data_IF_176616111234
#
_entry.id   IF_176616111234
#
_cell.length_a   1.000
_cell.length_b   1.000
_cell.length_c   1.000
_cell.angle_alpha   90.00
_cell.angle_beta   90.00
_cell.angle_gamma   90.00
#
_symmetry.space_group_name_H-M   'P 1'
#
loop_
_entity.id
_entity.type
_entity.pdbx_description
1 polymer ?
#
# COMPACT_ATOMS: atom_id res chain seq x y z
N UNK A 1 -5.80 -6.69 -14.95
CA UNK A 1 -3.92 -6.35 -14.80
C UNK A 1 -3.96 -4.63 -14.80
N UNK A 2 -4.73 -4.06 -15.64
CA UNK A 2 -5.14 -2.67 -15.81
C UNK A 2 -5.46 -1.95 -14.37
N UNK A 3 -6.44 -2.59 -13.62
CA UNK A 3 -7.21 -1.88 -12.32
C UNK A 3 -6.09 -2.31 -11.37
N UNK A 4 -5.11 -3.28 -11.28
CA UNK A 4 -3.92 -3.48 -10.13
C UNK A 4 -2.93 -2.59 -10.65
N UNK A 5 -2.03 -2.18 -11.61
CA UNK A 5 -1.23 -0.79 -11.96
C UNK A 5 -2.03 0.68 -11.91
N UNK A 6 -3.39 0.33 -11.83
CA UNK A 6 -4.47 2.05 -11.07
C UNK A 6 -4.21 1.78 -9.95
N UNK A 7 -4.00 1.05 -9.23
CA UNK A 7 -4.58 0.50 -7.84
C UNK A 7 -2.89 1.01 -7.19
N UNK A 8 -2.09 0.18 -7.81
CA UNK A 8 -0.59 1.18 -7.54
C UNK A 8 -0.12 2.35 -8.11
N UNK A 9 -0.70 3.34 -8.74
CA UNK A 9 -0.06 4.69 -8.92
C UNK A 9 -1.45 5.59 -7.89
N UNK A 10 -2.25 4.97 -7.82
CA UNK A 10 -3.17 6.15 -6.70
C UNK A 10 -3.17 5.48 -5.14
N UNK A 11 -2.09 4.29 -5.27
CA UNK A 11 -1.91 4.00 -3.58
C UNK A 11 -0.46 4.63 -3.40
N UNK A 12 0.18 4.79 -4.32
CA UNK A 12 1.73 5.09 -4.17
C UNK A 12 1.86 6.68 -3.74
N UNK A 13 0.81 7.72 -4.67
CA UNK A 13 0.49 9.02 -4.48
C UNK A 13 -0.40 9.46 -3.07
N UNK A 14 -1.47 8.57 -2.80
CA UNK A 14 -1.63 8.62 -1.64
C UNK A 14 -1.24 8.49 -0.46
N UNK A 15 -0.27 7.50 -0.77
CA UNK A 15 0.49 6.89 0.34
C UNK A 15 2.35 8.36 0.56
N UNK A 16 2.51 8.55 -0.29
CA UNK A 16 3.47 9.28 -0.81
C UNK A 16 3.30 10.85 -0.28
N UNK A 17 1.98 11.18 -0.41
CA UNK A 17 1.53 12.82 -0.66
C UNK A 17 1.56 12.59 1.32
N UNK A 18 0.63 11.84 2.04
CA UNK A 18 0.61 11.32 3.51
C UNK A 18 2.31 11.73 4.07
N UNK A 19 3.01 11.19 3.66
CA UNK A 19 4.42 11.02 4.19
C UNK A 19 5.20 12.15 3.65
N UNK A 20 5.02 12.73 2.61
CA UNK A 20 5.65 14.26 2.62
C UNK A 20 5.16 14.96 3.36
N UNK A 21 3.90 15.68 3.62
CA UNK A 21 3.11 16.23 4.53
C UNK A 21 3.65 15.84 5.80
N UNK A 22 4.00 14.66 6.64
CA UNK A 22 4.21 14.58 7.39
C UNK A 22 6.11 14.92 7.83
N UNK A 23 6.70 14.82 6.89
CA UNK A 23 8.02 15.10 7.27
C UNK A 23 8.48 16.39 6.96
N UNK A 24 7.77 16.99 7.39
CA UNK A 24 7.87 18.47 6.92
C UNK A 24 8.42 19.21 8.48
N UNK A 25 9.82 19.89 8.66
CA UNK A 25 9.99 20.32 9.84
C UNK A 25 9.64 21.87 9.66
N UNK A 26 9.11 22.24 10.88
CA UNK A 26 8.94 23.41 10.86
C UNK A 26 10.18 24.49 10.85
N UNK A 27 9.95 25.73 10.37
CA UNK A 27 11.33 26.49 9.94
C UNK A 27 12.03 26.79 11.38
N UNK A 28 11.10 27.25 12.36
CA UNK A 28 11.37 27.95 13.36
C UNK A 28 12.56 26.67 14.41
N UNK A 29 12.42 25.12 13.60
CA UNK A 29 13.12 24.23 14.37
C UNK A 29 14.07 23.68 13.33
N UNK A 30 14.63 24.85 12.76
CA UNK A 30 15.42 24.04 11.37
C UNK A 30 17.00 24.57 12.16
N UNK A 31 17.92 23.80 11.80
CA UNK A 31 18.81 24.24 12.42
C UNK A 31 19.20 25.63 11.23
N UNK A 32 20.37 26.05 11.55
CA UNK A 32 20.80 26.92 10.48
C UNK A 32 22.40 26.60 10.00
N UNK A 33 22.19 26.58 8.55
CA UNK A 33 23.18 25.47 7.45
C UNK A 33 22.64 24.14 6.87
N UNK A 34 21.75 23.83 8.25
CA UNK A 34 21.27 22.16 7.47
C UNK A 34 20.57 22.58 6.13
N UNK A 35 20.51 21.82 4.77
CA UNK A 35 19.35 21.45 4.40
C UNK A 35 18.35 20.54 4.64
N UNK A 36 17.02 21.05 4.60
CA UNK A 36 15.84 20.32 5.05
C UNK A 36 14.82 20.16 3.41
N UNK A 37 15.02 18.76 2.83
CA UNK A 37 14.49 18.41 1.83
C UNK A 37 12.96 19.14 1.90
N UNK A 38 12.64 19.45 0.83
CA UNK A 38 11.06 20.36 0.63
C UNK A 38 10.21 18.90 0.51
N UNK A 39 8.57 19.38 0.39
CA UNK A 39 7.98 18.47 0.83
C UNK A 39 7.66 17.88 -1.30
N UNK A 40 8.13 18.69 -2.06
CA UNK A 40 8.47 17.94 -3.34
C UNK A 40 9.37 17.32 -3.56
N UNK A 41 10.35 17.35 -3.19
CA UNK A 41 11.44 16.31 -3.15
C UNK A 41 11.11 14.96 -2.76
N UNK A 42 11.16 15.15 -1.19
CA UNK A 42 10.30 14.29 -0.23
C UNK A 42 9.54 13.23 -1.01
N UNK A 43 8.63 13.89 -1.62
CA UNK A 43 7.55 13.42 -2.60
C UNK A 43 7.81 12.38 -3.89
N UNK A 44 8.98 13.13 -4.84
CA UNK A 44 9.50 12.52 -5.39
C UNK A 44 10.51 11.03 -5.02
N UNK A 45 11.26 11.61 -4.21
CA UNK A 45 11.78 9.99 -4.04
C UNK A 45 10.87 9.39 -3.59
N UNK A 46 10.17 9.36 -2.85
CA UNK A 46 9.36 8.05 -2.00
C UNK A 46 8.31 8.12 -3.10
N UNK A 47 7.82 8.37 -4.04
CA UNK A 47 6.83 7.94 -4.82
C UNK A 47 7.87 7.12 -6.12
N UNK A 48 9.15 6.98 -6.02
CA UNK A 48 9.89 6.10 -7.25
C UNK A 48 9.45 5.00 -6.37
N UNK A 49 9.92 5.25 -4.95
CA UNK A 49 10.57 3.89 -4.05
C UNK A 49 8.92 3.22 -3.94
N UNK A 50 8.13 3.95 -3.43
CA UNK A 50 6.48 3.40 -3.82
C UNK A 50 6.15 2.77 -4.67
N UNK A 51 6.61 3.05 -5.95
CA UNK A 51 5.85 2.90 -6.96
C UNK A 51 6.94 1.12 -7.53
N UNK A 52 8.07 0.94 -7.42
CA UNK A 52 8.77 -0.01 -7.59
C UNK A 52 8.17 -1.15 -6.50
N UNK A 53 8.13 -0.91 -4.91
CA UNK A 53 7.53 -1.64 -3.86
C UNK A 53 6.26 -2.26 -4.08
N UNK A 54 5.70 -1.10 -4.60
CA UNK A 54 3.97 -2.00 -4.71
C UNK A 54 4.38 -2.55 -6.22
N UNK A 55 4.84 -2.68 -7.32
CA UNK A 55 4.89 -3.13 -8.44
C UNK A 55 5.54 -4.80 -8.22
N UNK A 56 6.66 -4.65 -7.47
CA UNK A 56 7.43 -5.54 -7.30
C UNK A 56 6.70 -6.73 -5.97
N UNK A 57 6.17 -6.01 -5.05
CA UNK A 57 5.37 -7.10 -4.24
C UNK A 57 3.92 -6.85 -4.05
N UNK A 58 3.52 -5.42 -3.98
CA UNK A 58 1.91 -5.36 -4.27
C UNK A 58 1.16 -6.24 -5.46
N UNK A 59 1.37 -5.89 -6.41
CA UNK A 59 1.10 -7.47 -7.51
C UNK A 59 1.09 -8.64 -7.61
N UNK A 60 2.27 -9.13 -7.16
CA UNK A 60 2.17 -10.75 -7.27
C UNK A 60 1.60 -10.99 -5.70
N UNK A 61 1.76 -10.08 -4.83
CA UNK A 61 0.82 -10.32 -3.25
C UNK A 61 -0.69 -10.23 -3.51
N UNK A 62 -0.99 -9.66 -4.71
CA UNK A 62 -2.09 -9.52 -4.74
C UNK A 62 -3.02 -10.46 -5.83
N UNK A 63 -2.14 -11.39 -6.42
CA UNK A 63 -2.51 -12.37 -7.39
C UNK A 63 -2.47 -13.83 -6.22
N UNK A 64 -2.08 -14.01 -5.49
CA UNK A 64 -1.93 -14.82 -4.69
C UNK A 64 -2.87 -14.83 -3.44
N UNK A 65 -3.06 -13.46 -3.05
CA UNK A 65 -4.49 -13.63 -2.34
C UNK A 65 -5.56 -13.50 -2.90
N UNK A 66 -5.98 -13.14 -4.20
CA UNK A 66 -7.04 -12.95 -5.28
C UNK A 66 -7.17 -14.72 -5.27
N UNK A 67 -5.57 -15.30 -6.04
CA UNK A 67 -6.44 -16.99 -5.91
C UNK A 67 -6.79 -17.65 -4.35
N UNK A 68 -6.19 -17.22 -3.46
CA UNK A 68 -6.68 -17.60 -2.13
C UNK A 68 -7.88 -17.28 -2.37
N UNK A 69 -8.85 -16.14 -2.60
CA UNK A 69 -9.92 -15.51 -2.37
C UNK A 69 -10.46 -16.69 -3.26
N UNK A 70 -10.39 -17.02 -4.27
CA UNK A 70 -11.59 -17.75 -5.37
C UNK A 70 -11.49 -19.37 -4.37
N UNK A 71 -10.67 -19.97 -4.28
CA UNK A 71 -10.62 -21.02 -3.87
C UNK A 71 -11.86 -21.45 -2.99
N UNK A 72 -11.78 -20.35 -2.08
CA UNK A 72 -13.10 -20.63 -0.96
C UNK A 72 -13.99 -19.67 -1.52
N UNK A 73 -15.49 -20.46 -1.93
CA UNK A 73 -16.27 -19.90 -2.30
C UNK A 73 -17.86 -19.15 -1.50
N UNK A 74 -17.16 -18.28 -1.23
CA UNK A 74 -17.49 -16.93 -0.10
C UNK A 74 -18.54 -16.17 -0.51
N UNK A 75 -19.77 -16.95 -0.48
CA UNK A 75 -20.80 -16.29 -0.75
C UNK A 75 -21.17 -14.46 -0.87
N UNK A 76 -21.19 -14.23 0.50
CA UNK A 76 -21.03 -13.17 0.87
C UNK A 76 -20.15 -11.79 0.86
N UNK A 77 -20.24 -10.69 0.38
CA UNK A 77 -19.50 -9.54 -0.35
C UNK A 77 -18.70 -9.04 0.93
N UNK A 78 -19.53 -9.16 2.39
CA UNK A 78 -18.84 -8.48 3.43
C UNK A 78 -17.83 -9.64 3.87
N UNK A 79 -18.14 -10.88 4.01
CA UNK A 79 -17.01 -12.03 4.06
C UNK A 79 -15.63 -11.76 3.48
N UNK A 80 -16.14 -11.26 2.29
CA UNK A 80 -14.98 -11.60 1.23
C UNK A 80 -14.27 -10.36 1.26
N UNK A 81 -14.82 -9.03 1.75
CA UNK A 81 -13.70 -7.50 1.79
C UNK A 81 -13.51 -8.38 3.32
N UNK A 82 -13.86 -8.55 4.34
CA UNK A 82 -13.20 -8.32 5.96
C UNK A 82 -11.80 -9.49 5.35
N UNK A 83 -12.22 -10.51 4.51
CA UNK A 83 -11.00 -11.79 4.27
C UNK A 83 -10.22 -10.95 3.85
N UNK A 84 -10.19 -10.32 2.70
CA UNK A 84 -8.98 -9.46 2.16
C UNK A 84 -8.24 -8.81 2.84
N UNK A 85 -9.04 -7.73 3.69
CA UNK A 85 -8.52 -6.67 4.08
C UNK A 85 -7.47 -7.39 5.52
N UNK A 86 -7.91 -8.89 5.94
CA UNK A 86 -7.02 -9.78 7.03
C UNK A 86 -5.75 -10.46 5.95
N UNK A 87 -5.93 -10.48 4.66
CA UNK A 87 -4.99 -11.34 4.49
C UNK A 87 -3.80 -10.05 4.30
N UNK A 88 -4.53 -8.82 3.24
CA UNK A 88 -3.57 -7.85 3.03
C UNK A 88 -2.94 -7.42 4.28
N UNK A 89 -3.96 -7.21 5.39
CA UNK A 89 -2.97 -6.84 6.62
C UNK A 89 -1.86 -7.56 6.72
N UNK A 90 -2.28 -8.85 7.19
CA UNK A 90 -1.02 -9.89 7.21
C UNK A 90 -0.02 -9.81 6.18
N UNK A 91 -0.18 -9.93 4.94
CA UNK A 91 0.78 -9.30 4.04
C UNK A 91 1.95 -7.95 4.01
N UNK A 92 1.18 -7.24 5.08
CA UNK A 92 1.83 -5.89 5.33
C UNK A 92 2.61 -6.48 6.76
N UNK A 93 2.35 -7.27 7.63
CA UNK A 93 3.12 -7.44 8.95
C UNK A 93 4.24 -8.16 8.08
N UNK A 94 4.17 -9.27 7.48
CA UNK A 94 4.98 -9.85 6.79
C UNK A 94 5.97 -8.94 6.09
N UNK A 95 5.66 -8.73 5.30
CA UNK A 95 6.67 -7.49 4.46
C UNK A 95 7.16 -6.29 5.10
N UNK A 96 6.69 -5.81 6.16
CA UNK A 96 7.09 -5.10 7.23
C UNK A 96 8.42 -5.59 7.82
N UNK A 97 8.20 -6.71 8.34
CA UNK A 97 9.23 -7.44 9.18
C UNK A 97 9.92 -8.41 7.96
N UNK A 98 10.20 -8.57 7.09
CA UNK A 98 10.91 -8.96 6.07
C UNK A 98 12.18 -7.08 5.48
N UNK A 99 11.23 -6.12 5.42
CA UNK A 99 11.67 -5.15 5.05
C UNK A 99 12.86 -4.39 6.07
N UNK A 100 12.36 -4.69 7.14
CA UNK A 100 13.15 -4.39 8.38
C UNK A 100 14.38 -5.33 8.88
N UNK A 101 14.31 -6.41 8.12
CA UNK A 101 15.49 -7.63 8.22
C UNK A 101 16.59 -7.15 7.55
N UNK A 102 15.63 -6.72 5.81
CA UNK A 102 16.84 -6.21 4.71
C UNK A 102 17.52 -5.49 4.60
N UNK A 103 17.33 -4.55 5.49
CA UNK A 103 17.84 -2.90 6.14
C UNK A 103 18.82 -3.05 6.81
N UNK A 104 19.58 -4.58 7.49
CA UNK A 104 20.56 -4.99 8.05
C UNK A 104 20.71 -4.43 9.65
N UNK A 105 20.23 -3.83 10.19
CA UNK A 105 20.46 -3.21 11.44
C UNK A 105 21.23 -4.60 12.40
N UNK A 106 22.28 -4.17 12.59
CA UNK A 106 23.48 -5.23 13.66
C UNK A 106 22.43 -5.14 14.88
N UNK A 107 21.74 -4.40 15.47
CA UNK A 107 21.00 -4.49 16.98
C UNK A 107 19.44 -4.01 16.48
N UNK A 108 19.11 -5.28 17.27
CA UNK A 108 16.98 -4.95 17.05
C UNK A 108 16.56 -3.39 17.86
N UNK A 109 16.72 -2.78 16.79
CA UNK A 109 15.53 -1.59 17.54
C UNK A 109 14.26 -1.74 17.66
N UNK A 110 13.64 -1.87 18.05
CA UNK A 110 11.72 -2.02 18.81
C UNK A 110 11.41 -1.28 18.00
N UNK A 111 11.49 0.15 17.85
CA UNK A 111 10.91 1.21 17.42
C UNK A 111 10.98 1.33 15.72
N UNK A 112 11.78 1.23 15.14
CA UNK A 112 12.33 1.28 13.96
C UNK A 112 11.48 -0.21 13.17
N UNK A 113 11.67 -0.97 13.63
CA UNK A 113 10.52 -2.41 13.58
C UNK A 113 9.00 -2.31 13.38
N UNK A 114 8.61 -1.53 14.11
CA UNK A 114 7.21 -0.83 14.53
C UNK A 114 6.81 -0.37 13.35
N UNK A 115 7.87 0.66 13.09
CA UNK A 115 7.85 1.76 12.30
C UNK A 115 7.88 1.05 11.04
N UNK A 116 8.95 0.26 10.41
CA UNK A 116 8.50 -0.27 8.90
C UNK A 116 7.27 -1.60 9.39
N UNK A 117 6.57 -2.02 10.13
CA UNK A 117 5.71 -2.66 10.86
C UNK A 117 4.45 -1.90 9.78
N UNK A 118 4.06 -0.51 11.30
CA UNK A 118 3.17 -0.07 10.21
C UNK A 118 3.14 0.84 8.98
N UNK A 119 3.93 0.97 8.83
CA UNK A 119 4.54 1.29 7.80
C UNK A 119 3.76 0.55 6.26
N UNK A 120 4.40 -0.84 6.19
CA UNK A 120 3.95 -1.29 5.16
C UNK A 120 2.64 -2.29 5.79
N UNK A 121 2.00 -2.08 6.82
CA UNK A 121 0.31 -2.19 7.00
C UNK A 121 -0.59 -1.42 6.55
N UNK A 122 0.07 -0.09 6.46
CA UNK A 122 -0.60 1.03 5.96
C UNK A 122 -0.82 1.18 4.51
N UNK A 123 0.49 0.76 4.40
CA UNK A 123 0.54 0.49 2.40
C UNK A 123 -0.19 -0.76 1.66
N UNK A 124 -0.15 -1.70 2.13
CA UNK A 124 -0.76 -2.84 1.53
C UNK A 124 -2.26 -2.64 2.34
N UNK A 125 -2.97 -1.77 3.30
CA UNK A 125 -4.30 -1.93 3.44
C UNK A 125 -4.71 -0.80 2.66
N UNK A 126 -4.16 0.16 2.14
CA UNK A 126 -4.28 1.30 1.18
C UNK A 126 -4.18 1.07 -0.10
N UNK A 127 -3.70 -0.17 -0.64
CA UNK A 127 -3.64 -0.56 -1.85
C UNK A 127 -4.66 -1.51 -2.03
N UNK A 128 -5.02 -2.43 -0.79
CA UNK A 128 -6.08 -2.87 -0.82
C UNK A 128 -7.53 -2.74 -1.11
N UNK A 129 -7.95 -1.25 -0.59
CA UNK A 129 -8.86 -0.10 -0.24
C UNK A 129 -9.02 0.41 -2.17
N UNK A 130 -8.27 0.47 -2.37
CA UNK A 130 -8.01 1.04 -3.88
C UNK A 130 -8.49 0.16 -5.02
N UNK A 131 -7.76 -1.22 -4.71
CA UNK A 131 -8.04 -2.68 -5.29
C UNK A 131 -9.82 -2.81 -5.03
N UNK A 132 -9.87 -3.20 -4.39
CA UNK A 132 -11.63 -3.22 -4.19
C UNK A 132 -12.31 -2.43 -4.33
N UNK A 133 -12.23 -1.22 -4.37
CA UNK A 133 -13.42 -0.25 -5.49
C UNK A 133 -13.16 0.18 -6.53
N UNK A 134 -12.20 -0.77 -7.37
CA UNK A 134 -12.07 -1.19 -8.36
C UNK A 134 -12.85 -1.99 -9.11
N UNK A 135 -12.25 -3.34 -8.67
CA UNK A 135 -12.79 -4.82 -8.44
C UNK A 135 -14.69 -3.88 -8.27
N UNK A 136 -14.82 -3.55 -7.68
CA UNK A 136 -16.71 -3.47 -7.28
C UNK A 136 -17.22 -2.62 -8.37
N UNK A 137 -16.56 -1.28 -8.73
CA UNK A 137 -16.95 -0.69 -9.92
C UNK A 137 -16.62 -0.92 -11.26
N UNK A 138 -16.08 -1.98 -11.45
CA UNK A 138 -16.05 -2.65 -13.02
C UNK A 138 -17.04 -3.77 -13.08
N UNK A 139 -17.41 -4.82 -11.78
CA UNK A 139 -18.09 -5.63 -11.45
C UNK A 139 -19.91 -4.99 -11.76
N UNK A 140 -20.10 -4.15 -11.47
CA UNK A 140 -21.30 -3.44 -11.75
C UNK A 140 -21.71 -2.86 -13.25
N UNK A 141 -20.53 -2.52 -14.10
CA UNK A 141 -20.39 -1.56 -15.06
C UNK A 141 -20.82 -2.79 -16.12
N UNK A 142 -20.05 -4.36 -15.37
CA UNK A 142 -20.32 -5.65 -16.57
C UNK A 142 -21.52 -5.67 -16.64
N UNK A 143 -22.01 -6.19 -15.06
CA UNK A 143 -23.64 -6.53 -15.14
C UNK A 143 -24.53 -4.84 -15.38
N UNK A 144 -24.66 -4.32 -15.43
CA UNK A 144 -25.48 -3.31 -16.40
C UNK A 144 -25.56 -3.37 -18.01
N UNK A 145 -24.56 -3.60 -18.31
CA UNK A 145 -24.00 -3.87 -19.90
C UNK A 145 -24.70 -5.32 -20.03
N UNK A 146 -24.94 -6.01 -19.76
CA UNK A 146 -25.45 -7.41 -19.64
C UNK A 146 -27.06 -7.83 -19.85
N UNK A 147 -27.10 -6.48 -18.79
CA UNK A 147 -29.12 -6.33 -18.80
C UNK A 147 -29.69 -5.18 -20.14
N UNK A 148 -28.55 -4.83 -20.65
CA UNK A 148 -29.07 -4.06 -21.23
C UNK A 148 -28.81 -4.43 -23.11
N UNK A 149 -28.10 -5.60 -23.31
CA UNK A 149 -28.37 -6.34 -24.62
C UNK A 149 -29.10 -7.60 -24.66
#
# INVERSE_FOLDING_TARGET
>A
MLKRFSAVIISSIILTLGISLTSQTPEEQRDPHVYYMGISEVFIFTFWFSLIFYSAIGIPSSWVIDKGRQRFNVASCYKRYFRGKALYSLAGIIFGAIFYSTVGYIHFFLDIFLESIALCLIASILYFQILWIFERKFSKTQAKKRTNS
#
